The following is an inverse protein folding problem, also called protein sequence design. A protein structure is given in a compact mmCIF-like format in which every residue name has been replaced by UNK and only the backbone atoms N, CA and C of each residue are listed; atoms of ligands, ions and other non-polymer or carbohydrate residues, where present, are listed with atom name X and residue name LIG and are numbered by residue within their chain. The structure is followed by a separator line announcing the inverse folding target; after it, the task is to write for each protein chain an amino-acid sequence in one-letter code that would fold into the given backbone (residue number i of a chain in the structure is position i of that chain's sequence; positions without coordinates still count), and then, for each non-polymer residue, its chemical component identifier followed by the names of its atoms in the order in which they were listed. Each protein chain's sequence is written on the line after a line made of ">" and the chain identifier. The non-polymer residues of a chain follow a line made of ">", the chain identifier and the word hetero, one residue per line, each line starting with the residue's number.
data_IF_843444784244
#
_entry.id   IF_843444784244
#
_cell.length_a   1.000
_cell.length_b   1.000
_cell.length_c   1.000
_cell.angle_alpha   90.00
_cell.angle_beta   90.00
_cell.angle_gamma   90.00
#
_symmetry.space_group_name_H-M   'P 1'
#
loop_
_entity.id
_entity.type
_entity.pdbx_description
1 polymer ?
#
# COMPACT_ATOMS: atom_id res chain seq x y z
N UNK A 1 0.32 6.58 -38.66
CA UNK A 1 0.76 5.06 -38.89
C UNK A 1 1.65 4.78 -37.66
N UNK A 2 2.01 5.06 -36.43
CA UNK A 2 2.70 4.77 -35.36
C UNK A 2 2.09 4.73 -34.08
N UNK A 3 0.73 3.91 -33.50
CA UNK A 3 0.36 3.40 -32.42
C UNK A 3 -0.23 2.69 -31.97
N UNK A 4 0.51 1.43 -32.84
CA UNK A 4 0.60 -0.21 -32.65
C UNK A 4 1.75 -0.63 -32.25
N UNK A 5 2.28 -0.01 -31.35
CA UNK A 5 3.91 -1.01 -30.94
C UNK A 5 3.81 -1.21 -28.96
N UNK A 6 2.73 -0.40 -28.97
CA UNK A 6 2.95 -0.69 -27.39
C UNK A 6 2.17 -2.02 -26.74
N UNK A 7 2.69 -3.32 -26.51
CA UNK A 7 2.29 -4.05 -25.52
C UNK A 7 2.64 -3.69 -24.25
N UNK A 8 2.69 -4.45 -23.31
CA UNK A 8 2.46 -4.22 -21.48
C UNK A 8 4.26 -3.60 -21.36
N UNK A 9 4.70 -4.32 -21.59
CA UNK A 9 6.65 -4.04 -21.74
C UNK A 9 6.86 -2.35 -22.42
N UNK A 10 6.56 -2.41 -23.51
CA UNK A 10 5.95 -0.69 -23.98
C UNK A 10 5.41 -0.10 -23.35
N UNK A 11 4.29 -0.45 -22.28
CA UNK A 11 4.11 0.72 -21.29
C UNK A 11 4.60 0.86 -20.39
N UNK A 12 5.68 -0.02 -19.69
CA UNK A 12 6.42 -0.02 -18.34
C UNK A 12 7.44 0.26 -18.67
N UNK A 13 8.00 0.39 -20.28
CA UNK A 13 9.76 1.79 -20.45
C UNK A 13 8.64 2.64 -20.11
N UNK A 14 7.66 3.30 -20.94
CA UNK A 14 7.30 4.51 -21.07
C UNK A 14 7.38 5.03 -19.75
N UNK A 15 6.76 4.10 -18.50
CA UNK A 15 6.83 4.64 -17.10
C UNK A 15 8.29 4.92 -16.67
N UNK A 16 9.22 3.65 -17.25
CA UNK A 16 10.73 4.05 -16.19
C UNK A 16 11.44 5.18 -17.35
N UNK A 17 10.45 5.61 -18.91
CA UNK A 17 11.24 6.61 -19.25
C UNK A 17 11.05 7.77 -18.37
N UNK A 18 9.63 8.04 -18.16
CA UNK A 18 9.03 8.83 -17.10
C UNK A 18 9.78 9.40 -15.46
N UNK A 19 9.89 8.64 -15.15
CA UNK A 19 10.38 7.83 -13.52
C UNK A 19 11.74 8.01 -13.63
N UNK A 20 12.38 7.94 -14.54
CA UNK A 20 13.52 7.63 -14.71
C UNK A 20 14.00 6.02 -13.59
N UNK A 21 15.39 5.22 -14.16
CA UNK A 21 15.21 3.70 -13.55
C UNK A 21 15.64 4.11 -12.06
N UNK A 22 16.29 5.17 -11.88
CA UNK A 22 16.82 4.68 -10.22
C UNK A 22 14.95 5.37 -9.26
N UNK A 23 14.79 5.88 -9.46
CA UNK A 23 13.28 5.87 -8.68
C UNK A 23 12.77 4.75 -8.14
N UNK A 24 11.93 3.99 -9.07
CA UNK A 24 11.27 2.86 -9.04
C UNK A 24 12.56 1.50 -7.73
N UNK A 25 13.79 1.88 -8.02
CA UNK A 25 14.89 0.82 -7.56
C UNK A 25 15.05 1.60 -6.06
N UNK A 26 14.92 3.00 -5.84
CA UNK A 26 15.11 3.25 -4.48
C UNK A 26 13.87 3.40 -3.70
N UNK A 27 12.71 3.33 -4.25
CA UNK A 27 11.56 3.08 -3.54
C UNK A 27 11.10 2.30 -3.09
N UNK A 28 11.63 1.07 -4.00
CA UNK A 28 11.91 -0.55 -3.45
C UNK A 28 12.47 -1.23 -2.11
N UNK A 29 13.66 -0.36 -2.07
CA UNK A 29 14.48 -0.66 -1.50
C UNK A 29 14.12 -0.31 0.10
N UNK A 30 13.95 1.26 0.03
CA UNK A 30 13.47 2.04 0.61
C UNK A 30 11.96 1.84 1.78
N UNK A 31 11.15 1.08 0.35
CA UNK A 31 9.58 0.29 1.52
C UNK A 31 10.11 -1.16 2.20
N UNK A 32 11.19 -2.14 1.77
CA UNK A 32 11.33 -3.45 2.63
C UNK A 32 11.60 -2.76 3.59
N UNK A 33 11.92 -2.17 4.71
CA UNK A 33 12.26 -1.66 6.24
C UNK A 33 10.80 -2.25 6.94
N UNK A 34 10.10 -1.43 6.27
CA UNK A 34 8.65 -1.71 6.88
C UNK A 34 7.99 -2.83 6.71
N UNK A 35 8.13 -3.67 5.82
CA UNK A 35 8.07 -5.44 5.98
C UNK A 35 8.69 -6.10 6.85
N UNK A 36 10.08 -5.84 6.63
CA UNK A 36 11.01 -6.04 8.06
C UNK A 36 10.45 -6.21 9.15
N UNK A 37 9.87 -4.72 9.50
CA UNK A 37 9.91 -4.54 11.10
C UNK A 37 8.36 -5.04 11.56
N UNK A 38 7.52 -4.97 10.37
CA UNK A 38 6.07 -5.58 11.13
C UNK A 38 6.62 -6.99 11.07
N UNK A 39 6.62 -7.60 10.49
CA UNK A 39 7.36 -9.34 10.40
C UNK A 39 8.20 -9.97 11.48
N UNK A 40 9.18 -8.71 11.34
CA UNK A 40 10.13 -9.54 12.34
C UNK A 40 9.87 -9.18 13.76
N UNK A 41 9.30 -8.27 14.46
CA UNK A 41 8.92 -7.41 15.59
C UNK A 41 8.59 -8.46 16.26
N UNK A 42 7.60 -9.91 16.31
CA UNK A 42 7.41 -10.70 16.77
C UNK A 42 8.33 -11.47 16.83
N UNK A 43 9.05 -11.82 15.96
CA UNK A 43 10.06 -12.71 16.08
C UNK A 43 11.21 -12.70 16.67
N UNK A 44 11.71 -11.36 16.69
CA UNK A 44 12.48 -10.71 17.26
C UNK A 44 12.07 -10.98 19.03
N UNK A 45 11.30 -10.11 19.43
CA UNK A 45 10.81 -9.54 20.50
C UNK A 45 10.40 -11.12 21.21
N UNK A 46 9.77 -12.64 21.18
CA UNK A 46 9.39 -13.56 21.40
C UNK A 46 10.54 -14.40 21.66
N UNK A 47 12.10 -14.06 20.60
CA UNK A 47 12.88 -14.58 20.99
C UNK A 47 14.13 -14.01 22.39
N UNK A 48 13.94 -12.95 22.41
CA UNK A 48 14.19 -12.13 23.11
C UNK A 48 13.29 -12.02 24.30
N UNK A 49 12.22 -12.11 24.76
CA UNK A 49 11.74 -12.15 25.75
C UNK A 49 11.09 -13.31 26.49
N UNK A 50 11.04 -14.72 25.69
CA UNK A 50 10.45 -15.85 25.54
C UNK A 50 9.13 -15.84 25.72
N UNK A 51 8.41 -14.91 25.08
CA UNK A 51 6.83 -14.79 24.99
C UNK A 51 6.54 -13.81 23.59
N UNK A 52 5.63 -14.99 23.31
CA UNK A 52 5.04 -14.52 22.12
C UNK A 52 3.80 -13.37 22.15
N UNK A 53 3.05 -13.76 22.93
CA UNK A 53 2.01 -12.35 23.77
C UNK A 53 3.04 -10.72 23.88
N UNK A 54 4.28 -10.94 24.13
CA UNK A 54 5.04 -9.94 24.29
C UNK A 54 5.45 -9.34 22.74
N UNK A 55 5.40 -10.22 21.85
CA UNK A 55 6.29 -10.00 20.74
C UNK A 55 5.00 -9.60 19.78
N UNK A 56 3.82 -9.98 19.83
CA UNK A 56 2.58 -9.42 19.55
C UNK A 56 1.84 -8.09 19.69
N UNK A 57 2.03 -7.93 21.24
CA UNK A 57 1.83 -6.67 21.41
C UNK A 57 2.73 -5.97 20.89
N UNK A 58 4.36 -5.58 21.16
CA UNK A 58 5.38 -4.69 20.42
C UNK A 58 4.88 -4.88 18.98
N UNK A 59 4.54 -5.64 18.36
CA UNK A 59 4.17 -5.82 16.98
C UNK A 59 3.05 -4.78 16.59
N UNK A 60 1.95 -5.16 17.34
CA UNK A 60 0.68 -4.14 17.09
C UNK A 60 0.84 -2.61 17.58
N UNK A 61 1.52 -2.76 18.48
CA UNK A 61 1.96 -1.32 18.58
C UNK A 61 2.43 -0.68 17.78
N UNK A 62 3.27 -1.25 16.99
CA UNK A 62 3.96 -0.35 15.98
C UNK A 62 3.14 -0.50 14.73
N UNK A 63 2.21 -1.30 14.40
CA UNK A 63 1.33 -0.72 13.35
C UNK A 63 0.21 -0.34 13.62
N UNK A 64 0.23 -0.09 14.67
CA UNK A 64 -1.09 0.79 15.47
C UNK A 64 0.07 2.28 15.40
N UNK A 65 0.79 2.55 15.11
CA UNK A 65 1.71 4.34 15.42
C UNK A 65 1.95 4.24 13.63
N UNK A 66 2.13 3.10 13.00
CA UNK A 66 2.31 3.26 11.18
C UNK A 66 0.97 4.04 10.72
N UNK A 67 -0.53 3.21 11.38
CA UNK A 67 -2.02 3.42 10.99
C UNK A 67 -2.02 4.74 11.02
N UNK A 68 -1.97 5.32 12.38
CA UNK A 68 -2.15 6.17 12.81
C UNK A 68 -1.74 7.46 12.53
N UNK A 69 -0.01 7.62 12.11
CA UNK A 69 0.88 8.65 11.61
C UNK A 69 0.79 8.81 9.79
N UNK A 70 0.42 7.44 9.02
CA UNK A 70 0.17 7.54 7.65
C UNK A 70 -0.49 8.54 6.97
N UNK A 71 -1.50 9.12 7.37
CA UNK A 71 -2.15 10.02 7.01
C UNK A 71 -2.04 11.26 7.28
N UNK A 72 -1.29 11.49 8.07
CA UNK A 72 -0.11 12.63 8.62
C UNK A 72 0.82 12.92 7.79
N UNK A 73 1.53 11.91 7.79
CA UNK A 73 2.78 12.19 6.90
C UNK A 73 2.25 12.20 5.58
N UNK A 74 1.07 11.52 4.58
CA UNK A 74 0.67 12.32 3.19
C UNK A 74 -0.06 13.48 3.34
N UNK A 75 -0.56 14.21 4.00
CA UNK A 75 -1.06 15.82 4.69
C UNK A 75 0.02 16.75 4.62
N UNK A 76 1.00 16.10 5.44
CA UNK A 76 1.81 17.16 5.32
C UNK A 76 2.94 16.95 4.25
N UNK A 77 2.74 15.91 3.29
CA UNK A 77 3.54 15.97 1.87
C UNK A 77 3.18 16.92 1.43
N UNK A 78 1.86 16.70 0.84
CA UNK A 78 1.02 17.34 0.07
C UNK A 78 1.07 19.33 0.55
N UNK A 79 1.20 19.45 2.19
CA UNK A 79 1.43 21.03 2.37
C UNK A 79 2.81 21.51 1.90
N UNK A 80 4.00 20.83 2.63
CA UNK A 80 5.43 21.04 2.65
C UNK A 80 6.45 20.32 1.64
N UNK A 81 5.69 19.86 0.72
CA UNK A 81 6.65 18.64 -0.24
C UNK A 81 7.05 17.57 0.63
N UNK A 82 7.56 16.43 -0.35
CA UNK A 82 7.42 15.37 -0.04
C UNK A 82 9.18 15.15 0.25
N UNK A 83 9.86 16.06 -0.12
CA UNK A 83 11.26 16.38 -0.07
C UNK A 83 11.83 16.33 1.78
N UNK A 84 10.92 17.44 2.20
CA UNK A 84 11.14 17.94 3.79
C UNK A 84 10.70 16.58 4.92
N UNK A 85 9.26 16.43 4.08
CA UNK A 85 8.42 15.22 5.24
C UNK A 85 9.49 13.40 5.02
N UNK A 86 10.22 13.28 3.99
CA UNK A 86 10.51 12.15 3.88
C UNK A 86 11.97 11.90 4.69
N UNK A 87 12.60 13.31 4.77
CA UNK A 87 13.69 13.61 5.62
C UNK A 87 13.34 13.89 6.96
N UNK A 88 12.55 14.29 7.35
CA UNK A 88 12.13 14.11 9.02
C UNK A 88 11.57 12.84 9.36
N UNK A 89 11.27 11.86 8.58
CA UNK A 89 11.05 10.99 8.47
C UNK A 89 11.65 9.89 9.11
N UNK A 90 12.51 9.91 8.10
CA UNK A 90 13.27 8.82 7.53
C UNK A 90 14.84 8.35 8.69
N UNK A 91 15.21 9.49 8.64
CA UNK A 91 16.21 9.45 9.89
C UNK A 91 16.33 9.06 11.21
N UNK A 92 15.10 9.68 11.59
CA UNK A 92 14.51 9.64 13.04
C UNK A 92 13.73 7.95 13.04
N UNK A 93 13.49 7.53 11.89
CA UNK A 93 13.33 6.02 11.69
C UNK A 93 13.72 4.92 11.75
N UNK A 94 14.87 5.09 11.36
CA UNK A 94 16.21 4.47 11.32
C UNK A 94 16.62 4.16 12.46
N UNK A 95 17.09 5.60 13.24
CA UNK A 95 17.47 5.44 14.89
C UNK A 95 16.43 5.09 15.50
N UNK A 96 15.06 5.42 15.24
CA UNK A 96 13.98 4.53 16.28
C UNK A 96 13.94 2.77 15.95
N UNK A 97 14.46 2.11 14.95
CA UNK A 97 14.56 1.07 14.55
C UNK A 97 15.57 0.10 15.31
N UNK A 98 16.71 1.13 15.00
CA UNK A 98 18.24 0.91 15.93
C UNK A 98 17.51 0.47 17.36
N UNK A 99 17.19 1.91 17.54
CA UNK A 99 16.81 1.84 19.22
C UNK A 99 16.22 0.53 20.20
N UNK A 100 14.94 0.40 19.18
CA UNK A 100 14.14 -0.88 19.35
C UNK A 100 14.72 -2.07 19.09
N UNK A 101 15.63 -2.59 18.37
CA UNK A 101 16.14 -3.92 18.05
C UNK A 101 17.01 -3.65 19.48
N UNK A 102 18.17 -3.34 19.47
CA UNK A 102 18.94 -2.86 20.57
C UNK A 102 18.21 -3.24 22.39
N UNK A 103 16.81 -2.21 22.41
CA UNK A 103 16.22 -1.98 23.38
C UNK A 103 15.60 -3.77 23.64
N UNK A 104 15.57 -4.50 22.55
CA UNK A 104 14.65 -5.95 22.47
C UNK A 104 16.17 -6.60 22.87
N UNK A 105 16.99 -6.26 22.14
CA UNK A 105 18.73 -7.68 22.56
C UNK A 105 18.94 -7.33 23.81
N UNK A 106 18.85 -6.48 24.91
CA UNK A 106 18.81 -5.64 25.90
C UNK A 106 17.90 -6.45 26.91
N UNK A 107 16.74 -6.72 26.51
CA UNK A 107 15.79 -7.53 27.08
C UNK A 107 15.03 -6.49 27.91
N UNK A 108 14.56 -5.50 27.15
CA UNK A 108 14.28 -3.72 28.39
C UNK A 108 12.77 -4.29 28.61
N UNK A 109 12.32 -4.15 29.40
CA UNK A 109 10.62 -3.98 29.70
C UNK A 109 9.69 -3.99 29.04
N UNK A 110 8.52 -5.05 28.89
CA UNK A 110 7.69 -4.39 27.98
C UNK A 110 6.89 -3.00 28.00
N UNK A 111 6.57 -2.52 29.11
CA UNK A 111 6.16 -1.20 28.20
C UNK A 111 7.26 -0.12 27.68
N UNK A 112 8.07 -0.66 28.12
CA UNK A 112 9.44 0.18 27.34
C UNK A 112 9.74 -0.42 25.49
N UNK A 113 9.77 -1.71 25.23
CA UNK A 113 9.85 -1.99 23.99
C UNK A 113 8.17 -1.28 23.31
N UNK A 114 7.50 -1.47 23.69
CA UNK A 114 6.11 -1.22 23.39
C UNK A 114 6.39 0.55 22.87
N UNK A 115 6.61 1.48 23.73
CA UNK A 115 7.32 2.78 23.14
C UNK A 115 7.82 2.60 21.91
N UNK A 116 9.04 1.92 22.22
CA UNK A 116 10.30 2.04 21.39
C UNK A 116 9.50 1.39 19.71
N UNK A 117 8.74 0.60 19.75
CA UNK A 117 7.33 -0.12 19.07
C UNK A 117 6.79 1.22 18.21
N UNK A 118 6.05 1.77 19.23
CA UNK A 118 5.30 2.86 18.73
C UNK A 118 5.67 4.00 18.07
N UNK A 119 7.03 4.26 18.54
CA UNK A 119 8.18 5.32 18.21
C UNK A 119 8.67 4.86 16.59
N UNK A 120 9.07 3.68 16.83
CA UNK A 120 8.88 3.11 14.80
C UNK A 120 7.94 2.84 14.01
N UNK A 121 6.75 3.07 14.74
CA UNK A 121 5.62 3.13 14.07
C UNK A 121 5.23 4.73 12.98
N UNK A 122 5.37 5.18 14.24
CA UNK A 122 4.83 6.62 13.94
C UNK A 122 5.47 7.21 13.26
N UNK A 123 6.93 6.94 13.20
CA UNK A 123 8.13 7.61 12.14
C UNK A 123 8.30 6.93 10.87
N UNK A 124 7.57 6.06 10.52
CA UNK A 124 7.79 5.41 9.46
C UNK A 124 7.16 6.26 7.85
N UNK A 125 8.26 6.63 7.00
CA UNK A 125 8.63 7.69 6.20
C UNK A 125 7.24 7.61 5.12
N UNK A 126 6.26 6.61 4.97
CA UNK A 126 5.45 6.15 3.87
C UNK A 126 6.15 6.05 2.70
N UNK A 127 7.21 5.35 2.37
CA UNK A 127 7.67 5.69 1.17
C UNK A 127 6.86 5.34 0.10
N UNK A 128 5.83 4.04 0.53
CA UNK A 128 5.20 3.32 -0.85
C UNK A 128 4.17 4.01 -1.60
N UNK A 129 3.39 4.63 -0.20
CA UNK A 129 2.20 5.71 -0.98
C UNK A 129 2.42 7.44 -1.09
N UNK A 130 3.63 7.74 -0.97
CA UNK A 130 4.18 8.76 -1.58
C UNK A 130 5.15 8.29 -3.04
N UNK A 131 5.44 7.10 -3.43
CA UNK A 131 6.03 7.03 -4.87
C UNK A 131 4.94 6.37 -5.56
N UNK A 132 3.58 6.25 -5.48
CA UNK A 132 2.59 6.06 -6.26
C UNK A 132 1.55 7.21 -6.39
N UNK A 133 1.62 8.27 -5.66
CA UNK A 133 1.72 9.92 -5.58
C UNK A 133 2.60 10.43 -6.62
N UNK A 134 3.62 9.96 -6.49
CA UNK A 134 4.88 10.82 -7.51
C UNK A 134 5.14 10.69 -8.25
N UNK A 135 4.83 9.05 -8.46
CA UNK A 135 4.59 8.43 -10.25
C UNK A 135 3.48 8.66 -10.90
N UNK A 136 2.87 8.92 -10.56
CA UNK A 136 0.85 9.44 -10.90
C UNK A 136 1.42 11.39 -11.30
N UNK A 137 2.18 11.61 -10.39
CA UNK A 137 2.05 13.11 -10.49
C UNK A 137 3.21 13.33 -12.21
N UNK A 138 4.53 12.30 -12.23
CA UNK A 138 4.71 12.18 -13.22
C UNK A 138 4.81 12.49 -14.14
N UNK A 139 3.94 11.15 -14.68
CA UNK A 139 3.41 10.39 -15.75
C UNK A 139 2.20 11.52 -16.20
N UNK A 140 1.49 12.48 -15.53
CA UNK A 140 0.47 13.41 -15.25
C UNK A 140 0.80 14.66 -16.35
N UNK A 141 2.42 15.06 -15.82
CA UNK A 141 3.35 16.39 -16.22
C UNK A 141 3.90 16.46 -17.56
N UNK A 142 4.45 14.69 -17.70
CA UNK A 142 5.16 14.42 -18.89
C UNK A 142 4.13 14.63 -20.43
N UNK A 143 2.66 14.63 -20.23
CA UNK A 143 1.71 14.77 -20.99
C UNK A 143 1.28 15.90 -21.36
N UNK A 144 0.94 16.80 -20.20
CA UNK A 144 1.11 18.13 -20.80
C UNK A 144 1.93 19.13 -21.74
N UNK A 145 2.94 18.68 -21.59
CA UNK A 145 3.83 19.13 -22.51
C UNK A 145 4.26 19.24 -24.12
N UNK A 146 3.13 17.63 -24.20
CA UNK A 146 3.60 17.68 -25.51
C UNK A 146 1.83 18.73 -26.11
N UNK A 147 1.93 19.52 -27.22
CA UNK A 147 1.20 19.88 -28.03
C UNK A 147 -0.58 19.53 -28.17
N UNK A 148 -0.66 18.69 -27.71
CA UNK A 148 -1.98 18.26 -28.08
C UNK A 148 -2.76 17.72 -26.74
N UNK A 149 -3.33 18.71 -25.90
CA UNK A 149 -4.22 18.86 -25.03
C UNK A 149 -5.52 17.65 -24.71
N UNK A 150 -4.75 16.07 -24.82
CA UNK A 150 -5.71 14.97 -24.67
C UNK A 150 -5.13 14.76 -23.24
N UNK A 151 -6.36 14.09 -22.54
CA UNK A 151 -6.50 14.14 -21.24
C UNK A 151 -5.57 12.90 -21.29
N UNK A 152 -4.24 13.40 -19.33
CA UNK A 152 -3.49 11.78 -19.19
C UNK A 152 -3.60 10.86 -19.45
N UNK A 153 -3.07 9.96 -20.16
CA UNK A 153 -3.33 8.55 -20.03
C UNK A 153 -4.08 7.35 -19.12
N UNK A 154 -4.94 7.03 -19.50
CA UNK A 154 -5.16 6.29 -17.94
C UNK A 154 -3.83 5.02 -18.25
N UNK A 155 -3.70 4.68 -19.29
CA UNK A 155 -2.96 4.02 -19.55
C UNK A 155 -1.34 3.84 -18.58
N UNK A 156 -0.81 4.96 -18.38
CA UNK A 156 0.29 5.41 -17.75
C UNK A 156 -0.08 5.63 -16.81
N UNK A 157 -0.85 5.93 -15.87
CA UNK A 157 -1.46 6.10 -14.37
C UNK A 157 -1.68 4.49 -13.86
N UNK A 158 -2.67 3.60 -14.86
CA UNK A 158 -2.73 2.23 -14.36
C UNK A 158 -1.40 1.29 -14.65
N UNK A 159 -0.51 1.77 -15.16
CA UNK A 159 0.71 0.66 -15.16
C UNK A 159 1.91 1.48 -14.36
N UNK A 160 1.68 2.72 -13.36
CA UNK A 160 2.36 3.22 -12.19
C UNK A 160 1.74 2.08 -11.13
N UNK A 161 0.70 2.11 -11.02
CA UNK A 161 -0.08 2.08 -9.85
C UNK A 161 0.18 0.43 -9.91
N UNK A 162 0.00 -0.24 -10.66
CA UNK A 162 0.54 -1.93 -10.88
C UNK A 162 1.85 -1.96 -10.56
N UNK A 163 3.09 -1.15 -11.28
CA UNK A 163 4.15 -1.12 -10.68
C UNK A 163 4.51 -1.35 -9.37
N UNK A 164 3.61 0.11 -8.65
CA UNK A 164 4.23 -0.04 -7.70
C UNK A 164 3.62 -0.76 -6.68
N UNK A 165 1.90 -1.11 -6.77
CA UNK A 165 1.45 -2.68 -6.12
C UNK A 165 2.48 -3.77 -6.51
N UNK A 166 2.37 -4.02 -7.06
CA UNK A 166 4.13 -4.85 -7.30
C UNK A 166 4.73 -4.92 -6.62
N UNK A 167 5.49 -4.29 -6.64
CA UNK A 167 6.43 -3.45 -5.27
C UNK A 167 6.53 -3.39 -4.18
N UNK A 168 5.34 -3.65 -3.79
CA UNK A 168 4.81 -3.64 -2.24
C UNK A 168 4.82 -5.23 -2.11
N UNK A 169 4.13 -6.20 -3.26
CA UNK A 169 3.80 -7.36 -2.85
C UNK A 169 5.27 -8.27 -2.64
N UNK A 170 6.19 -7.84 -3.21
CA UNK A 170 7.47 -8.32 -3.40
C UNK A 170 8.23 -7.57 -2.06
N UNK A 171 7.98 -6.69 -1.99
CA UNK A 171 8.48 -6.44 -0.16
C UNK A 171 8.21 -6.92 0.67
N UNK A 172 6.66 -7.34 0.61
CA UNK A 172 6.13 -8.23 1.34
C UNK A 172 6.58 -9.76 1.21
N UNK A 173 6.74 -10.26 0.63
CA UNK A 173 7.86 -11.33 0.55
C UNK A 173 9.12 -11.36 0.77
N UNK A 174 9.84 -10.46 0.32
CA UNK A 174 11.30 -10.30 0.50
C UNK A 174 11.46 -10.07 2.30
N UNK A 175 10.79 -9.25 2.67
CA UNK A 175 10.56 -8.79 4.60
C UNK A 175 10.86 -10.11 5.18
N UNK A 176 9.91 -11.18 5.08
CA UNK A 176 9.56 -12.33 5.76
C UNK A 176 11.05 -13.11 5.53
N UNK A 177 11.40 -13.20 4.22
CA UNK A 177 12.72 -13.97 3.99
C UNK A 177 14.29 -13.63 4.20
N UNK A 178 14.32 -12.16 4.90
CA UNK A 178 15.19 -11.65 4.69
C UNK A 178 15.34 -11.48 5.95
N UNK A 179 14.15 -11.73 7.00
CA UNK A 179 14.18 -12.25 8.48
C UNK A 179 14.72 -13.48 8.24
N UNK A 180 14.25 -14.72 7.86
CA UNK A 180 14.58 -15.85 7.59
C UNK A 180 16.20 -16.23 7.70
N UNK A 181 16.63 -15.11 6.10
CA UNK A 181 17.76 -15.70 6.54
C UNK A 181 18.61 -14.97 7.12
N UNK A 182 18.44 -14.12 7.86
CA UNK A 182 19.29 -13.08 9.25
C UNK A 182 19.41 -14.49 10.36
N UNK A 183 18.11 -15.07 10.53
CA UNK A 183 18.05 -15.81 11.52
C UNK A 183 19.16 -17.21 11.19
N UNK A 184 19.11 -17.83 10.16
CA UNK A 184 19.71 -18.87 10.03
C UNK A 184 21.21 -18.74 10.24
N UNK A 185 21.63 -17.33 9.71
CA UNK A 185 23.08 -16.44 9.95
C UNK A 185 23.53 -16.65 11.17
N UNK A 186 22.43 -16.44 12.19
CA UNK A 186 23.03 -15.97 13.21
C UNK A 186 21.32 -15.79 14.32
N UNK A 187 21.16 -14.30 13.48
CA UNK A 187 20.31 -13.58 14.75
C UNK A 187 19.07 -12.68 13.47
N UNK A 188 18.09 -12.54 13.92
CA UNK A 188 16.86 -11.71 13.52
C UNK A 188 17.13 -10.04 13.29
N UNK A 189 18.16 -9.93 14.62
CA UNK A 189 18.23 -8.41 14.46
C UNK A 189 19.01 -8.57 13.36
N UNK A 190 20.07 -9.24 12.67
CA UNK A 190 20.67 -8.11 11.66
C UNK A 190 19.92 -7.88 10.45
N UNK A 191 18.65 -8.25 10.44
CA UNK A 191 17.46 -8.77 9.14
C UNK A 191 17.18 -6.62 9.61
N UNK A 192 17.03 -6.11 10.80
CA UNK A 192 16.49 -4.82 11.78
C UNK A 192 17.81 -3.68 11.11
N UNK A 193 18.67 -4.70 11.05
CA UNK A 193 20.14 -3.49 11.02
C UNK A 193 20.43 -3.02 10.08
N UNK A 194 19.43 -4.12 8.61
CA UNK A 194 19.84 -3.58 7.03
C UNK A 194 18.66 -3.10 7.10
N UNK A 195 17.51 -2.92 7.69
CA UNK A 195 16.24 -1.95 7.58
C UNK A 195 16.90 -0.90 8.16
N UNK A 196 17.40 -0.49 9.56
CA UNK A 196 17.46 0.55 9.52
C UNK A 196 18.81 1.55 8.93
N UNK A 197 19.60 0.53 7.86
CA UNK A 197 20.49 1.42 6.85
C UNK A 197 19.21 1.95 5.86
N UNK A 198 18.76 0.68 5.06
CA UNK A 198 17.81 1.09 4.13
C UNK A 198 17.42 1.80 4.23
N UNK A 199 16.19 2.14 5.07
CA UNK A 199 15.51 3.75 5.59
C UNK A 199 16.26 4.91 5.64
N UNK A 200 17.41 4.33 6.34
CA UNK A 200 18.49 5.99 6.25
C UNK A 200 18.63 6.44 4.62
N UNK A 201 19.22 5.12 3.82
CA UNK A 201 20.05 5.73 2.79
C UNK A 201 18.96 5.63 1.94
N UNK A 202 18.17 4.60 1.39
CA UNK A 202 16.92 4.83 0.42
C UNK A 202 15.96 5.84 0.57
N UNK A 203 15.37 6.12 2.10
CA UNK A 203 14.78 7.03 2.19
C UNK A 203 15.20 8.40 2.23
N UNK A 204 16.34 8.83 2.27
CA UNK A 204 17.29 10.11 2.02
C UNK A 204 17.29 10.08 0.89
N UNK A 205 17.62 9.05 0.13
CA UNK A 205 17.89 9.02 -1.30
C UNK A 205 16.58 9.47 -2.00
N UNK A 206 15.43 9.17 -1.88
CA UNK A 206 14.16 9.06 -2.34
C UNK A 206 13.65 10.27 -2.19
N UNK A 207 14.07 11.09 -0.76
CA UNK A 207 13.90 12.45 -0.43
C UNK A 207 14.20 13.80 -1.23
N UNK A 208 15.80 13.23 -1.63
CA UNK A 208 16.82 13.99 -2.46
C UNK A 208 16.92 13.96 -3.93
N UNK A 209 16.22 12.86 -4.30
CA UNK A 209 15.74 12.58 -6.20
C UNK A 209 15.05 13.77 -6.71
N UNK A 210 15.43 14.37 -7.61
CA UNK A 210 15.02 15.47 -8.53
C UNK A 210 13.45 15.24 -8.39
N UNK A 211 13.27 14.18 -8.67
CA UNK A 211 11.67 13.81 -9.22
C UNK A 211 10.67 14.87 -8.10
N UNK A 212 11.00 14.62 -6.59
CA UNK A 212 10.58 15.09 -5.15
C UNK A 212 9.88 16.70 -5.59
N UNK A 213 10.61 16.81 -6.82
CA UNK A 213 9.77 18.33 -7.20
C UNK A 213 8.64 18.36 -8.06
N UNK A 214 8.30 17.29 -8.59
CA UNK A 214 7.08 16.90 -9.31
C UNK A 214 5.71 17.38 -8.47
N UNK A 215 5.73 16.98 -7.39
CA UNK A 215 5.27 16.92 -6.72
C UNK A 215 5.30 18.89 -5.73
N UNK A 216 4.31 19.31 -6.24
CA UNK A 216 4.34 20.78 -5.86
C UNK A 216 3.90 20.93 -5.00
N UNK A 217 4.29 21.35 -3.24
CA UNK A 217 3.65 21.84 -2.39
C UNK A 217 1.88 22.63 -2.86
N UNK A 218 1.00 22.11 -2.68
CA UNK A 218 0.48 23.63 -2.40
C UNK A 218 0.45 25.00 -2.19
N UNK A 219 0.56 25.47 -3.07
CA UNK A 219 1.14 26.96 -2.36
C UNK A 219 0.25 27.50 -1.20
N UNK A 220 0.79 28.05 -0.32
CA UNK A 220 0.47 28.76 1.04
C UNK A 220 -0.38 29.47 -0.04
N UNK A 221 -1.59 29.83 1.02
CA UNK A 221 -2.87 30.85 0.49
C UNK A 221 -2.01 31.98 0.45
N UNK A 222 -2.30 32.62 -0.50
CA UNK A 222 -1.65 34.08 -0.87
C UNK A 222 -1.92 34.64 0.50
N UNK A 223 -1.13 35.98 1.16
CA UNK A 223 -1.52 36.68 2.14
C UNK A 223 -3.27 37.22 2.50
N UNK A 224 -4.03 36.76 3.07
CA UNK A 224 -5.40 37.07 2.92
C UNK A 224 -5.70 38.07 3.21
N UNK A 225 -6.19 39.18 2.26
CA UNK A 225 -7.09 40.25 2.69
C UNK A 225 -8.37 39.76 3.69
N UNK A 226 -8.43 40.75 4.50
CA UNK A 226 -9.26 40.06 5.69
C UNK A 226 -10.78 39.73 5.39
N UNK A 227 -10.98 39.79 3.91
CA UNK A 227 -12.91 40.06 3.66
C UNK A 227 -13.08 38.68 3.34
N UNK A 228 -12.53 37.69 2.91
CA UNK A 228 -12.78 36.29 2.03
C UNK A 228 -12.85 35.43 3.22
N UNK A 229 -13.88 34.64 3.36
CA UNK A 229 -14.49 33.50 3.75
C UNK A 229 -13.84 32.13 4.08
N UNK A 230 -13.43 31.84 4.73
CA UNK A 230 -12.51 30.37 4.84
C UNK A 230 -13.02 29.77 4.18
N UNK A 231 -12.65 29.48 2.87
CA UNK A 231 -13.36 28.21 1.99
C UNK A 231 -12.81 27.17 2.53
N UNK A 232 -14.06 26.58 3.11
CA UNK A 232 -14.43 25.19 3.39
C UNK A 232 -13.70 23.98 3.04
N UNK A 233 -12.92 23.87 3.32
CA UNK A 233 -12.10 22.40 2.74
C UNK A 233 -12.94 21.47 1.98
N UNK A 234 -13.26 21.16 1.12
CA UNK A 234 -14.29 20.41 0.30
C UNK A 234 -14.45 18.75 1.51
N UNK A 235 -15.24 18.54 1.41
CA UNK A 235 -15.29 17.26 1.83
C UNK A 235 -14.77 15.95 1.43
N UNK A 236 -14.30 15.27 1.72
CA UNK A 236 -13.50 13.52 0.82
C UNK A 236 -14.88 13.48 0.45
N UNK A 237 -15.23 12.60 -0.60
CA UNK A 237 -16.68 12.29 -1.28
C UNK A 237 -16.94 10.82 -0.92
N UNK A 238 -18.03 10.57 -1.15
CA UNK A 238 -18.66 9.30 -0.59
C UNK A 238 -17.90 8.28 -0.78
N UNK A 239 -17.73 8.60 -2.54
CA UNK A 239 -16.38 7.38 -2.88
C UNK A 239 -15.25 6.84 -2.36
N UNK A 240 -14.63 8.22 -2.25
CA UNK A 240 -13.30 7.92 -1.40
C UNK A 240 -13.70 7.18 -0.09
N UNK A 241 -14.91 7.33 1.12
CA UNK A 241 -15.11 7.19 2.15
C UNK A 241 -15.37 5.32 1.69
N UNK A 242 -16.28 4.86 0.70
CA UNK A 242 -16.44 3.68 0.01
C UNK A 242 -15.13 2.71 0.11
N UNK A 243 -14.23 3.59 -0.79
CA UNK A 243 -12.75 2.82 -0.98
C UNK A 243 -12.54 2.10 0.08
N UNK A 244 -12.17 3.36 0.82
CA UNK A 244 -11.23 3.04 1.62
C UNK A 244 -12.23 2.10 3.26
N UNK A 245 -13.50 2.07 3.45
CA UNK A 245 -13.86 0.61 3.72
C UNK A 245 -13.48 -0.79 3.16
N UNK A 246 -13.55 -0.58 1.50
CA UNK A 246 -12.99 -1.55 0.84
C UNK A 246 -11.55 -2.15 1.04
N UNK A 247 -10.96 -0.76 1.37
CA UNK A 247 -9.36 -0.95 1.35
C UNK A 247 -9.45 -1.56 2.79
N UNK A 248 -9.93 -1.06 4.14
CA UNK A 248 -9.96 -2.20 5.38
C UNK A 248 -10.66 -3.45 5.22
N UNK A 249 -11.78 -3.69 4.47
CA UNK A 249 -11.99 -5.18 4.24
C UNK A 249 -11.04 -6.11 3.93
N UNK A 250 -10.35 -5.51 2.80
CA UNK A 250 -9.08 -6.32 2.24
C UNK A 250 -7.92 -6.55 3.05
N UNK A 251 -7.36 -5.70 3.70
CA UNK A 251 -6.71 -5.74 5.00
C UNK A 251 -7.07 -6.85 5.86
N UNK A 252 -8.51 -6.70 6.17
CA UNK A 252 -8.79 -7.97 7.04
C UNK A 252 -8.74 -9.55 6.92
N UNK A 253 -9.30 -9.51 5.25
CA UNK A 253 -9.21 -10.19 4.48
C UNK A 253 -7.80 -11.10 4.55
N UNK A 254 -6.91 -10.45 4.44
CA UNK A 254 -5.45 -10.44 4.23
C UNK A 254 -5.00 -10.87 5.68
N UNK A 255 -5.11 -10.44 7.00
CA UNK A 255 -4.94 -10.51 8.34
C UNK A 255 -5.57 -12.11 8.66
N UNK A 256 -7.08 -12.22 8.04
CA UNK A 256 -7.69 -13.35 8.41
C UNK A 256 -6.96 -14.68 8.19
N UNK A 257 -6.74 -14.33 6.65
CA UNK A 257 -5.61 -15.43 6.00
C UNK A 257 -4.10 -15.93 6.51
N UNK A 258 -3.88 -14.83 6.89
CA UNK A 258 -2.56 -14.81 7.84
C UNK A 258 -2.74 -15.53 8.72
N UNK A 259 -3.82 -15.35 9.62
CA UNK A 259 -3.76 -16.60 10.63
C UNK A 259 -4.28 -17.80 10.37
N UNK A 260 -4.73 -17.83 9.76
CA UNK A 260 -5.14 -19.55 9.24
C UNK A 260 -4.16 -20.12 8.63
N UNK A 261 -3.37 -19.54 7.90
CA UNK A 261 -2.13 -19.99 7.06
C UNK A 261 -1.41 -20.22 8.20
N UNK A 262 -1.01 -19.73 9.23
CA UNK A 262 -0.13 -19.71 10.70
C UNK A 262 -0.41 -21.05 11.16
N UNK A 263 -1.97 -21.09 11.33
CA UNK A 263 -2.64 -21.90 12.46
C UNK A 263 -2.66 -22.95 11.85
N UNK A 264 -3.11 -23.68 10.27
CA UNK A 264 -2.96 -24.47 9.54
C UNK A 264 -1.56 -25.31 9.91
N UNK A 265 -0.04 -24.56 9.15
CA UNK A 265 0.73 -24.87 9.55
C UNK A 265 1.58 -25.39 11.04
N UNK A 266 0.78 -25.08 12.16
CA UNK A 266 1.18 -25.51 13.41
C UNK A 266 0.06 -26.67 13.60
N UNK A 267 -1.07 -26.73 13.15
CA UNK A 267 -1.46 -28.36 13.40
C UNK A 267 -1.27 -29.62 12.19
N UNK A 268 -0.68 -29.00 11.15
CA UNK A 268 0.02 -29.49 10.59
C UNK A 268 0.97 -30.31 10.49
N UNK A 269 1.78 -29.46 11.65
CA UNK A 269 3.45 -29.79 12.49
C UNK A 269 4.39 -29.21 11.34
N UNK A 270 4.18 -27.95 10.38
CA UNK A 270 4.97 -27.93 9.62
C UNK A 270 4.93 -26.10 9.66
N UNK A 271 5.32 -25.77 10.81
CA UNK A 271 5.14 -24.22 10.98
C UNK A 271 6.39 -23.24 10.19
N UNK A 272 7.51 -24.05 10.00
CA UNK A 272 8.63 -23.46 9.25
C UNK A 272 8.45 -22.98 7.48
N UNK A 273 7.04 -24.03 7.38
CA UNK A 273 6.57 -23.61 5.43
C UNK A 273 5.31 -22.62 5.47
N UNK A 274 4.90 -21.74 6.71
CA UNK A 274 4.49 -20.63 6.45
C UNK A 274 4.48 -19.78 6.10
N UNK A 275 5.46 -19.35 6.06
CA UNK A 275 6.59 -18.47 5.12
C UNK A 275 6.79 -18.70 3.53
N UNK A 276 7.04 -19.96 3.23
CA UNK A 276 6.84 -20.05 2.09
C UNK A 276 5.05 -20.04 1.45
N UNK A 277 4.70 -20.35 2.19
CA UNK A 277 2.41 -20.62 1.62
C UNK A 277 2.53 -18.90 1.34
N UNK A 278 3.01 -18.07 2.20
CA UNK A 278 2.85 -16.61 1.86
C UNK A 278 3.45 -16.35 0.59
N UNK A 279 4.97 -16.32 0.76
CA UNK A 279 5.49 -16.34 -0.80
C UNK A 279 5.10 -16.43 -2.16
N UNK A 280 4.34 -18.16 -1.93
CA UNK A 280 3.46 -18.30 -3.03
C UNK A 280 2.25 -17.58 -3.42
N UNK A 281 1.45 -16.88 -2.32
CA UNK A 281 0.81 -16.04 -2.53
C UNK A 281 1.04 -14.81 -3.15
N UNK A 282 2.09 -14.58 -2.56
CA UNK A 282 2.70 -12.96 -2.79
C UNK A 282 3.57 -12.82 -4.58
N UNK A 283 3.68 -14.22 -4.94
CA UNK A 283 4.39 -14.20 -5.98
C UNK A 283 3.77 -14.44 -7.12
N UNK A 284 2.26 -14.99 -6.97
CA UNK A 284 0.93 -15.24 -7.77
C UNK A 284 0.41 -13.51 -7.86
N UNK A 285 0.06 -12.77 -6.85
CA UNK A 285 0.01 -11.65 -6.54
C UNK A 285 0.30 -10.44 -7.48
N UNK A 286 1.74 -10.76 -7.83
CA UNK A 286 2.89 -10.08 -8.30
C UNK A 286 3.21 -10.60 -10.11
N UNK A 287 2.89 -11.50 -10.03
CA UNK A 287 2.63 -11.72 -11.56
C UNK A 287 1.36 -11.37 -12.15
N UNK A 288 0.27 -11.21 -11.33
CA UNK A 288 -1.41 -11.03 -11.81
C UNK A 288 -0.95 -9.59 -11.95
N UNK A 289 -0.26 -9.03 -10.79
CA UNK A 289 -0.14 -7.66 -10.37
C UNK A 289 0.67 -6.59 -11.97
N UNK A 290 1.20 -7.18 -12.25
CA UNK A 290 2.17 -7.12 -13.93
C UNK A 290 0.98 -7.09 -14.86
N UNK A 291 -0.24 -7.94 -14.52
CA UNK A 291 -0.50 -8.27 -16.30
C UNK A 291 -1.68 -7.07 -15.97
N UNK A 292 -1.90 -6.17 -14.93
CA UNK A 292 -2.94 -5.51 -14.82
C UNK A 292 -3.02 -4.18 -15.83
N UNK A 293 -1.86 -3.81 -16.15
CA UNK A 293 -1.49 -2.68 -17.11
C UNK A 293 -1.70 -3.32 -18.45
N UNK A 294 -1.88 -4.87 -18.77
CA UNK A 294 -2.25 -4.93 -19.88
C UNK A 294 -4.16 -4.92 -20.04
N UNK A 295 -4.94 -4.30 -19.18
CA UNK A 295 -6.45 -4.51 -18.97
C UNK A 295 -6.52 -3.40 -19.91
N UNK A 296 -7.55 -3.15 -21.20
CA UNK A 296 -8.04 -2.34 -21.63
C UNK A 296 -8.86 -1.37 -20.50
N UNK A 297 -8.58 0.24 -20.90
CA UNK A 297 -8.89 1.18 -20.45
C UNK A 297 -11.01 1.20 -20.53
N UNK A 298 -11.56 0.53 -21.43
CA UNK A 298 -13.16 -0.14 -21.37
C UNK A 298 -13.32 -0.78 -20.75
N UNK A 299 -12.36 -1.10 -20.08
CA UNK A 299 -12.92 -1.62 -18.40
C UNK A 299 -12.44 -0.86 -17.70
N UNK A 300 -13.59 -0.18 -17.08
CA UNK A 300 -13.60 0.94 -15.74
C UNK A 300 -13.40 0.22 -14.76
N UNK A 301 -12.39 1.40 -13.83
CA UNK A 301 -12.40 0.53 -12.91
C UNK A 301 -13.20 0.11 -11.39
N UNK A 302 -14.24 1.18 -11.60
CA UNK A 302 -15.74 0.09 -10.59
C UNK A 302 -15.51 -1.09 -11.23
N UNK A 303 -16.17 -1.78 -12.15
CA UNK A 303 -16.23 -3.13 -13.00
C UNK A 303 -15.02 -3.85 -12.80
N UNK A 304 -13.85 -3.15 -12.74
CA UNK A 304 -12.43 -4.01 -12.51
C UNK A 304 -12.86 -4.73 -11.01
N UNK A 305 -12.71 -3.58 -9.94
CA UNK A 305 -13.00 -4.00 -8.57
C UNK A 305 -13.84 -4.56 -8.37
N UNK A 306 -15.17 -4.57 -8.75
CA UNK A 306 -16.49 -5.52 -8.49
C UNK A 306 -15.70 -6.78 -9.09
N UNK A 307 -15.49 -7.44 -10.24
CA UNK A 307 -14.48 -8.84 -10.69
C UNK A 307 -13.65 -9.27 -9.43
N UNK A 308 -12.68 -8.11 -9.15
CA UNK A 308 -11.47 -8.90 -8.20
C UNK A 308 -12.29 -9.07 -6.87
N UNK A 309 -13.35 -8.06 -6.25
CA UNK A 309 -13.88 -8.48 -4.85
C UNK A 309 -14.50 -9.60 -4.82
N UNK A 310 -15.72 -9.79 -6.39
CA UNK A 310 -16.40 -11.30 -6.39
C UNK A 310 -15.14 -12.12 -5.99
N UNK A 311 -14.40 -12.18 -6.97
CA UNK A 311 -12.82 -13.41 -7.29
C UNK A 311 -12.45 -13.62 -5.87
N UNK A 312 -12.42 -12.47 -5.59
CA UNK A 312 -11.47 -12.35 -3.49
C UNK A 312 -12.81 -13.55 -2.68
N UNK A 313 -14.26 -12.72 -2.70
CA UNK A 313 -14.71 -13.77 -2.30
C UNK A 313 -15.41 -14.89 -2.52
N UNK A 314 -15.03 -15.58 -3.88
CA UNK A 314 -15.25 -17.07 -4.39
C UNK A 314 -14.02 -17.50 -3.86
N UNK A 315 -13.24 -17.07 -4.29
CA UNK A 315 -11.74 -18.13 -4.21
C UNK A 315 -10.81 -18.38 -2.63
N UNK A 316 -11.81 -17.44 -1.74
CA UNK A 316 -11.22 -17.59 -0.31
C UNK A 316 -12.09 -18.54 0.52
N UNK A 317 -13.11 -18.77 -0.14
CA UNK A 317 -13.84 -19.82 0.33
C UNK A 317 -13.04 -21.40 0.16
N UNK A 318 -12.37 -21.27 -1.00
CA UNK A 318 -11.05 -22.54 -1.06
C UNK A 318 -10.10 -22.64 0.36
N UNK A 319 -9.90 -22.04 0.83
CA UNK A 319 -9.25 -21.64 2.00
C UNK A 319 -9.50 -22.16 3.05
N UNK A 320 -11.48 -22.12 3.32
CA UNK A 320 -11.57 -22.74 4.63
C UNK A 320 -11.90 -23.99 4.49
N UNK A 321 -11.73 -24.46 3.35
CA UNK A 321 -12.05 -26.53 2.66
C UNK A 321 -10.57 -26.99 3.20
N UNK A 322 -9.36 -26.24 3.61
CA UNK A 322 -8.16 -26.65 3.43
C UNK A 322 -7.46 -27.22 4.23
N UNK A 323 -6.89 -29.09 4.32
CA UNK A 323 -6.58 -29.96 5.23
C UNK A 323 -5.58 -30.09 5.18
N UNK A 324 -4.67 -29.96 4.45
CA UNK A 324 -3.32 -30.67 4.37
C UNK A 324 -2.56 -29.68 3.25
N UNK A 325 -1.09 -29.02 3.38
CA UNK A 325 -0.37 -28.72 2.97
C UNK A 325 -0.08 -28.44 1.25
N UNK A 326 -0.84 -29.41 0.79
CA UNK A 326 -0.58 -29.44 -0.82
C UNK A 326 -1.87 -27.99 -1.18
N UNK A 327 -3.16 -29.16 -0.51
CA UNK A 327 -4.22 -28.76 -0.32
C UNK A 327 -4.36 -26.68 -0.76
N UNK A 328 -3.35 -26.40 0.83
CA UNK A 328 -2.92 -24.88 1.37
C UNK A 328 -2.14 -24.03 0.48
N UNK A 329 -1.07 -24.72 -0.62
CA UNK A 329 -0.48 -24.32 -1.10
C UNK A 329 -1.21 -24.27 -2.08
N UNK A 330 -1.89 -24.77 -3.21
CA UNK A 330 -2.71 -24.70 -4.28
C UNK A 330 -3.75 -23.26 -4.04
N UNK A 331 -4.69 -23.64 -2.85
CA UNK A 331 -5.73 -22.41 -2.34
C UNK A 331 -4.95 -21.30 -2.59
N UNK A 332 -3.87 -21.22 -1.57
CA UNK A 332 -3.41 -20.02 -1.28
C UNK A 332 -3.15 -19.44 -2.77
N UNK A 333 -2.39 -19.71 -3.64
CA UNK A 333 -1.60 -19.65 -4.86
C UNK A 333 -2.60 -19.13 -5.64
N UNK A 334 -3.74 -19.86 -5.71
CA UNK A 334 -4.89 -19.63 -7.10
C UNK A 334 -5.99 -18.31 -6.36
N UNK A 335 -5.47 -17.85 -4.41
CA UNK A 335 -6.00 -16.76 -3.99
C UNK A 335 -5.34 -15.82 -4.25
N UNK A 336 -4.02 -15.97 -4.31
CA UNK A 336 -2.73 -14.58 -4.66
C UNK A 336 -3.07 -14.13 -5.71
N UNK A 337 -3.54 -14.98 -7.26
CA UNK A 337 -4.34 -14.06 -8.33
C UNK A 337 -5.21 -12.83 -8.42
N UNK A 338 -5.95 -12.72 -6.84
CA UNK A 338 -6.78 -12.00 -6.58
C UNK A 338 -6.65 -10.56 -5.58
N UNK A 339 -5.50 -10.61 -5.08
CA UNK A 339 -4.85 -10.03 -4.55
C UNK A 339 -4.62 -8.59 -5.02
N UNK A 340 -3.29 -8.42 -5.54
CA UNK A 340 -3.01 -7.38 -6.86
C UNK A 340 -3.90 -6.70 -7.57
N UNK A 341 -4.93 -7.16 -7.80
CA UNK A 341 -5.96 -6.53 -9.38
C UNK A 341 -6.92 -5.69 -8.13
N UNK A 342 -7.18 -6.02 -6.78
CA UNK A 342 -8.24 -5.28 -5.66
C UNK A 342 -7.19 -4.06 -5.06
N UNK A 343 -6.05 -4.21 -4.57
CA UNK A 343 -5.17 -3.11 -4.44
C UNK A 343 -5.19 -2.43 -5.73
N UNK A 344 -4.56 -2.48 -6.79
CA UNK A 344 -4.24 -1.75 -7.85
C UNK A 344 -5.72 -0.94 -8.08
N UNK A 345 -6.92 -1.80 -7.56
CA UNK A 345 -7.96 -1.01 -8.54
C UNK A 345 -8.68 0.03 -7.54
N UNK A 346 -8.22 -0.43 -6.07
CA UNK A 346 -8.64 0.37 -4.65
C UNK A 346 -7.79 1.64 -5.04
N UNK A 347 -6.58 1.92 -4.94
CA UNK A 347 -5.72 2.83 -5.28
C UNK A 347 -5.95 3.79 -6.26
N UNK A 348 -6.76 2.92 -7.68
CA UNK A 348 -6.68 3.63 -8.85
C UNK A 348 -7.97 4.57 -8.82
N UNK A 349 -8.94 3.87 -8.04
CA UNK A 349 -10.72 4.97 -7.58
C UNK A 349 -10.05 5.86 -6.26
N UNK A 350 -9.24 4.90 -5.21
CA UNK A 350 -8.94 6.89 -5.12
C UNK A 350 -8.25 7.59 -5.56
N UNK A 351 -7.24 7.46 -6.37
CA UNK A 351 -6.74 8.66 -7.68
C UNK A 351 -7.40 9.13 -8.02
N UNK A 352 -8.60 8.54 -8.34
CA UNK A 352 -9.64 9.56 -9.19
C UNK A 352 -10.91 10.22 -8.53
N UNK A 353 -11.20 10.00 -7.21
CA UNK A 353 -11.73 10.22 -6.32
C UNK A 353 -11.42 11.70 -5.38
N UNK A 354 -9.90 11.62 -5.23
CA UNK A 354 -9.26 12.87 -4.56
C UNK A 354 -8.79 13.90 -4.93
N UNK A 355 -8.71 14.91 -4.59
CA UNK A 355 -8.23 16.08 -5.54
C UNK A 355 -6.96 15.97 -5.56
N UNK A 356 -5.70 16.66 -6.66
CA UNK A 356 -4.86 16.00 -6.75
C UNK A 356 -3.91 17.14 -6.07
N UNK A 357 -4.70 18.33 -5.32
CA UNK A 357 -3.80 18.68 -3.97
C UNK A 357 -3.49 18.19 -2.71
N UNK A 358 -4.56 16.96 -2.89
CA UNK A 358 -4.72 16.08 -1.56
C UNK A 358 -4.55 14.59 -1.91
N UNK A 359 -3.53 14.53 -2.57
CA UNK A 359 -3.34 12.80 -3.39
C UNK A 359 -2.51 11.99 -2.63
N UNK A 360 -1.80 12.75 -2.01
CA UNK A 360 -0.56 12.46 -0.99
C UNK A 360 -1.35 11.74 0.41
N UNK A 361 -2.28 12.53 0.63
CA UNK A 361 -2.97 12.34 1.57
C UNK A 361 -4.07 10.99 1.45
N UNK A 362 -4.42 11.16 0.12
CA UNK A 362 -5.37 10.17 0.23
C UNK A 362 -4.64 8.67 -0.44
N UNK A 363 -3.76 8.69 -0.22
CA UNK A 363 -2.94 7.43 -0.81
C UNK A 363 -2.06 6.45 0.34
N UNK A 364 -2.03 8.10 1.14
CA UNK A 364 -1.87 7.04 2.56
C UNK A 364 -2.60 7.35 3.53
N UNK A 365 -3.80 7.41 3.53
CA UNK A 365 -4.73 6.93 4.18
C UNK A 365 -5.37 5.70 3.37
N UNK A 366 -5.27 5.45 2.24
CA UNK A 366 -5.66 4.20 1.88
C UNK A 366 -5.15 2.97 1.65
N UNK A 367 -3.59 2.98 2.40
CA UNK A 367 -2.90 2.68 2.77
C UNK A 367 -2.39 1.97 4.12
N UNK A 368 -3.04 2.70 4.81
CA UNK A 368 -3.19 2.97 6.47
C UNK A 368 -4.58 2.24 7.02
N UNK A 369 -5.85 2.34 5.91
CA UNK A 369 -6.85 1.62 6.42
C UNK A 369 -6.65 0.10 5.83
N UNK A 370 -5.61 0.06 4.86
CA UNK A 370 -5.70 -1.33 4.61
C UNK A 370 -4.61 -2.10 5.57
N UNK A 371 -3.75 -1.29 5.71
CA UNK A 371 -2.50 -2.00 7.14
C UNK A 371 -2.92 -2.19 8.32
N UNK A 372 -4.48 -1.18 8.92
CA UNK A 372 -5.50 -0.88 10.08
C UNK A 372 -6.05 -2.26 9.96
N UNK A 373 -6.78 -2.66 9.00
CA UNK A 373 -7.61 -4.04 8.46
C UNK A 373 -6.75 -4.86 9.47
N UNK A 374 -5.91 -5.24 8.35
CA UNK A 374 -4.94 -6.64 8.63
C UNK A 374 -4.38 -6.49 9.96
N UNK A 375 -3.73 -5.36 10.24
CA UNK A 375 -2.90 -5.49 12.32
C UNK A 375 -4.01 -6.02 13.01
N UNK A 376 -5.19 -5.25 13.02
CA UNK A 376 -6.19 -6.28 14.18
C UNK A 376 -6.72 -6.88 13.58
N UNK A 377 -7.33 -7.32 12.61
CA UNK A 377 -7.55 -8.75 12.57
C UNK A 377 -6.65 -9.89 12.55
N UNK A 378 -5.41 -9.59 12.47
CA UNK A 378 -4.87 -10.81 12.47
C UNK A 378 -4.57 -11.30 13.93
N UNK A 379 -4.68 -10.33 14.98
CA UNK A 379 -4.72 -10.49 16.48
C UNK A 379 -6.21 -11.35 16.65
N UNK A 380 -6.99 -11.09 16.47
CA UNK A 380 -8.49 -11.12 16.63
C UNK A 380 -8.23 -12.76 15.73
N UNK A 381 -8.22 -13.27 14.60
CA UNK A 381 -8.28 -14.04 13.90
C UNK A 381 -7.45 -15.27 14.48
N UNK A 382 -6.16 -14.50 14.97
CA UNK A 382 -5.40 -15.34 15.91
C UNK A 382 -6.01 -16.13 16.63
N UNK A 383 -6.42 -15.67 17.60
CA UNK A 383 -7.19 -15.82 18.95
C UNK A 383 -8.46 -16.77 18.46
N UNK A 384 -9.13 -16.22 17.26
CA UNK A 384 -10.47 -17.16 17.12
C UNK A 384 -9.71 -18.83 16.46
N UNK A 385 -8.27 -18.94 15.83
CA UNK A 385 -7.55 -19.96 15.09
C UNK A 385 -7.58 -21.24 16.29
N UNK A 386 -6.81 -20.77 17.47
CA UNK A 386 -6.83 -21.10 18.49
C UNK A 386 -7.81 -21.91 19.34
N UNK A 387 -9.00 -21.04 19.19
CA UNK A 387 -10.56 -21.68 19.91
C UNK A 387 -11.16 -22.12 19.13
N UNK A 388 -11.30 -22.17 17.79
CA UNK A 388 -12.16 -22.93 16.75
C UNK A 388 -11.47 -23.25 15.84
N UNK A 389 -10.06 -24.17 15.71
CA UNK A 389 -9.10 -24.25 14.36
C UNK A 389 -8.78 -22.86 13.48
N UNK A 390 -7.91 -23.22 12.18
CA UNK A 390 -7.47 -22.66 11.41
C UNK A 390 -8.86 -22.01 10.35
N UNK A 391 -9.63 -22.84 9.82
CA UNK A 391 -11.03 -23.07 9.39
C UNK A 391 -11.95 -21.28 10.03
N UNK A 392 -11.70 -20.91 11.35
CA UNK A 392 -12.47 -19.88 11.75
C UNK A 392 -11.53 -18.27 11.53
N UNK A 393 -10.32 -18.36 11.02
CA UNK A 393 -9.79 -17.39 10.77
C UNK A 393 -9.72 -17.17 9.15
N UNK A 394 -10.05 -18.41 8.58
CA UNK A 394 -9.82 -17.98 6.99
C UNK A 394 -11.36 -17.57 7.16
N UNK A 395 -12.24 -18.31 7.93
CA UNK A 395 -13.97 -17.78 7.55
C UNK A 395 -14.17 -16.20 8.03
N UNK A 396 -13.22 -15.01 8.74
CA UNK A 396 -13.14 -13.99 9.24
C UNK A 396 -13.19 -13.35 7.92
N UNK A 397 -11.73 -13.65 7.26
CA UNK A 397 -11.60 -13.24 5.83
C UNK A 397 -12.37 -13.39 4.90
N UNK A 398 -13.08 -14.70 4.89
CA UNK A 398 -13.91 -14.52 3.71
C UNK A 398 -15.34 -14.13 4.33
N UNK A 399 -15.35 -13.58 4.97
CA UNK A 399 -16.64 -12.78 5.37
C UNK A 399 -15.81 -11.19 4.96
N UNK A 400 -15.27 -10.49 5.27
CA UNK A 400 -14.63 -9.93 5.39
C UNK A 400 -14.59 -9.60 3.00
N UNK A 401 -14.10 -10.73 2.68
CA UNK A 401 -14.52 -10.73 1.34
C UNK A 401 -15.72 -10.65 0.64
N UNK A 402 -16.39 -10.88 1.03
CA UNK A 402 -17.83 -10.49 0.86
C UNK A 402 -18.63 -9.22 1.06
N UNK A 403 -18.02 -8.88 2.54
CA UNK A 403 -18.29 -7.48 2.28
C UNK A 403 -17.73 -6.51 1.49
N UNK A 404 -16.57 -6.63 1.28
CA UNK A 404 -15.68 -5.90 0.33
C UNK A 404 -16.44 -5.97 -0.90
N UNK A 405 -17.02 -6.99 -1.64
CA UNK A 405 -17.80 -7.38 -2.41
C UNK A 405 -19.02 -6.25 -2.31
N UNK A 406 -19.84 -6.34 -1.03
CA UNK A 406 -20.71 -5.82 -1.14
C UNK A 406 -20.67 -4.13 -0.99
N UNK A 407 -19.60 -3.65 -0.94
CA UNK A 407 -19.25 -1.83 -0.83
C UNK A 407 -18.92 -1.77 -2.38
N UNK A 408 -18.32 -2.66 -2.99
CA UNK A 408 -17.78 -2.38 -4.44
C UNK A 408 -19.01 -2.02 -5.14
N UNK A 409 -20.10 -3.03 -5.06
CA UNK A 409 -21.43 -2.41 -5.47
C UNK A 409 -21.83 -1.40 -5.22
N UNK A 410 -21.83 -0.86 -4.47
CA UNK A 410 -21.79 0.78 -3.78
C UNK A 410 -21.04 1.49 -4.66
N UNK A 411 -20.03 1.53 -5.06
CA UNK A 411 -18.78 2.31 -5.63
C UNK A 411 -19.81 2.63 -7.38
N UNK A 412 -19.87 3.79 -7.72
CA UNK A 412 -20.12 4.55 -8.43
C UNK A 412 -18.99 4.61 -9.42
N UNK A 413 -18.53 4.73 -10.90
CA UNK A 413 -17.17 4.82 -11.31
C UNK A 413 -17.39 6.77 -11.04
N UNK A 414 -16.50 7.23 -10.86
CA UNK A 414 -16.77 8.87 -10.79
C UNK A 414 -17.01 9.34 -12.21
N UNK A 415 -17.72 10.14 -12.75
CA UNK A 415 -17.95 10.75 -13.86
C UNK A 415 -16.67 11.13 -14.27
N UNK A 416 -16.26 11.12 -15.33
CA UNK A 416 -15.38 11.53 -15.70
C UNK A 416 -15.08 13.04 -16.21
N UNK A 417 -14.28 13.87 -16.15
CA UNK A 417 -14.11 15.37 -16.03
C UNK A 417 -15.57 15.68 -17.68
N UNK A 418 -16.70 16.15 -16.92
CA UNK A 418 -17.33 16.96 -18.29
C UNK A 418 -16.94 17.59 -18.70
N UNK A 419 -16.20 17.47 -20.21
CA UNK A 419 -15.99 18.49 -20.95
C UNK A 419 -16.96 19.35 -20.81
N UNK A 420 -17.17 20.45 -20.29
CA UNK A 420 -18.20 21.80 -20.58
C UNK A 420 -17.42 22.37 -21.88
N UNK A 421 -18.50 22.04 -22.70
CA UNK A 421 -18.22 22.80 -24.13
C UNK A 421 -17.73 23.95 -24.19
N UNK A 422 -16.45 24.56 -24.23
CA UNK A 422 -16.30 25.71 -24.31
C UNK A 422 -17.60 26.96 -24.87
N UNK A 423 -17.93 27.57 -23.52
CA UNK A 423 -19.11 28.34 -23.84
C UNK A 423 -18.78 29.26 -25.20
N UNK A 424 -19.87 28.80 -26.65
CA UNK A 424 -19.54 29.91 -27.70
C UNK A 424 -19.12 31.41 -27.48
N UNK A 425 -18.14 31.59 -28.29
CA UNK A 425 -17.71 33.01 -28.11
C UNK A 425 -18.84 33.80 -28.46
N UNK A 426 -19.55 34.81 -27.99
CA UNK A 426 -20.47 35.58 -28.95
C UNK A 426 -19.65 36.18 -30.25
N UNK A 427 -20.17 35.56 -30.91
CA UNK A 427 -20.52 36.01 -32.43
C UNK A 427 -20.54 37.72 -32.41
N UNK A 428 -19.14 38.43 -32.31
CA UNK A 428 -19.87 39.94 -32.61
C UNK A 428 -20.10 39.94 -33.75
N UNK A 429 -21.40 40.53 -33.60
CA UNK A 429 -21.99 41.16 -34.92
C UNK A 429 -21.51 42.71 -35.12
N UNK A 430 -20.23 42.72 -36.39
CA UNK A 430 -20.14 43.77 -36.66
C UNK A 430 -21.29 44.44 -37.15
N UNK A 431 -21.76 45.76 -36.87
CA UNK A 431 -22.20 46.94 -37.72
C UNK A 431 -21.16 47.48 -38.27
N UNK A 432 -21.02 47.75 -39.24
CA UNK A 432 -20.07 49.12 -40.38
C UNK A 432 -21.72 49.96 -39.94
N UNK A 433 -21.40 51.58 -39.85
CA UNK A 433 -21.44 52.59 -40.45
C UNK A 433 -20.46 53.33 -40.73
#
# INVERSE_FOLDING_TARGET
>A
MAQAAGGTAGTYRAVIGATGALLPLISFFGRLPVAVIQFGSVLLVTRTSGSLATGGTVACALALGQVAMGPVVGRLADRRGQRSVVLCCSLPNALAIACYTLGALARLPTPLLVALGVLAGVTVPGIGPLARARGVALVRHGETDERDGHPADGRLVNAVLSLESTMDELSFVLGPALIGAAAFVGHPAYAFGIAALLVAGCGTAFALHPTATAVRPVAAPAPRTPRTPRARRPRMPREVRLVRLGLVLLGVLLGGCGAGITALTQDLGQEDQAGLVYAAMGVMSAVVGLSMAAVPERVGLALRWRVATAAAALLSLLLIGTQSMTGLYVAVTVFGAVFAPNLITGFGLTERAVPGERLAEGMTFAASAFVGGQAVTLAVAGRLAEAHGPAAAFTVGSVAAALAFGVALLVRAPAGPEIRPAAAAPSGSGRGA
#
